data_IF_041171411322
#
_entry.id   IF_041171411322
#
_cell.length_a   1.000
_cell.length_b   1.000
_cell.length_c   1.000
_cell.angle_alpha   90.00
_cell.angle_beta   90.00
_cell.angle_gamma   90.00
#
_symmetry.space_group_name_H-M   'P 1'
#
loop_
_entity.id
_entity.type
_entity.pdbx_description
1 polymer ?
#
# COMPACT_ATOMS: atom_id res chain seq x y z
N UNK A 1 65.86 17.76 46.96
CA UNK A 1 65.00 17.60 44.90
C UNK A 1 64.85 16.05 44.14
N UNK A 2 65.63 15.10 44.66
CA UNK A 2 65.36 13.85 44.09
C UNK A 2 63.95 13.13 45.07
N UNK A 3 63.68 13.37 46.13
CA UNK A 3 62.32 13.02 46.70
C UNK A 3 60.90 13.54 46.92
N UNK A 4 60.77 14.73 45.78
CA UNK A 4 59.78 14.98 45.06
C UNK A 4 59.34 14.55 43.91
N UNK A 5 60.37 13.93 43.14
CA UNK A 5 59.45 13.44 42.07
C UNK A 5 59.18 11.87 41.90
N UNK A 6 59.70 11.10 43.24
CA UNK A 6 58.87 10.07 43.02
C UNK A 6 57.20 9.61 44.01
N UNK A 7 57.29 10.92 44.68
CA UNK A 7 55.86 11.10 45.27
C UNK A 7 54.85 11.46 44.01
N UNK A 8 55.32 12.38 43.37
CA UNK A 8 54.37 12.64 41.78
C UNK A 8 53.88 11.31 41.22
N UNK A 9 55.21 10.40 41.23
CA UNK A 9 55.10 8.75 40.06
C UNK A 9 54.22 8.07 41.11
N UNK A 10 54.11 7.83 41.94
CA UNK A 10 53.07 7.52 42.54
C UNK A 10 51.56 7.90 42.75
N UNK A 11 51.04 9.01 42.53
CA UNK A 11 49.69 9.81 42.10
C UNK A 11 49.23 9.41 40.72
N UNK A 12 49.83 9.00 39.56
CA UNK A 12 49.73 8.87 38.44
C UNK A 12 48.87 7.48 38.06
N UNK A 13 49.12 6.58 38.68
CA UNK A 13 48.82 5.15 38.94
C UNK A 13 47.49 4.96 39.59
N UNK A 14 46.63 6.06 40.12
CA UNK A 14 45.45 5.14 40.48
C UNK A 14 44.15 6.25 39.80
N UNK A 15 44.34 6.71 38.56
CA UNK A 15 43.47 7.24 37.88
C UNK A 15 43.17 6.38 36.58
N UNK A 16 42.92 5.19 36.75
CA UNK A 16 42.19 4.79 35.57
C UNK A 16 41.63 3.35 36.07
N UNK A 17 41.06 3.21 37.06
CA UNK A 17 39.97 2.18 37.38
C UNK A 17 38.76 3.14 36.30
N UNK A 18 38.40 2.56 35.31
CA UNK A 18 37.28 2.77 34.87
C UNK A 18 36.35 2.13 35.28
N UNK A 19 35.42 2.99 35.97
CA UNK A 19 33.88 2.58 36.80
C UNK A 19 33.32 2.26 35.62
N UNK A 20 33.20 0.88 35.12
CA UNK A 20 31.77 0.55 34.07
C UNK A 20 31.01 0.23 34.98
N UNK A 21 30.50 1.76 34.69
CA UNK A 21 29.18 2.49 34.77
C UNK A 21 28.42 1.71 33.78
N UNK A 22 27.68 -0.02 33.96
CA UNK A 22 26.22 -0.16 33.76
C UNK A 22 25.83 0.79 33.83
N UNK A 23 25.91 1.81 32.86
CA UNK A 23 24.69 2.57 32.65
C UNK A 23 23.60 1.78 31.83
N UNK A 24 22.62 1.30 33.02
CA UNK A 24 21.49 0.12 32.33
C UNK A 24 20.86 0.97 31.93
N UNK A 25 20.85 1.58 30.11
CA UNK A 25 20.03 2.28 29.18
C UNK A 25 18.69 2.42 30.41
N UNK A 26 17.84 3.50 30.60
CA UNK A 26 17.14 3.68 30.99
C UNK A 26 15.92 2.85 30.36
N UNK A 27 15.45 1.68 30.71
CA UNK A 27 14.60 0.93 29.96
C UNK A 27 12.94 1.58 30.11
N UNK A 28 13.03 2.65 29.29
CA UNK A 28 12.00 3.52 28.69
C UNK A 28 11.75 2.70 28.48
N UNK A 29 10.49 1.27 28.69
CA UNK A 29 9.43 0.74 28.25
C UNK A 29 8.31 1.44 27.81
N UNK A 30 8.19 2.02 26.35
CA UNK A 30 7.40 2.96 25.73
C UNK A 30 6.29 2.20 25.65
N UNK A 31 5.48 2.75 26.75
CA UNK A 31 4.21 1.62 26.95
C UNK A 31 3.00 2.08 25.56
N UNK A 32 3.65 1.12 24.43
CA UNK A 32 2.64 1.46 23.25
C UNK A 32 1.18 0.44 23.72
N UNK A 33 0.51 1.78 23.71
CA UNK A 33 -1.07 1.08 23.99
C UNK A 33 -1.81 2.18 22.57
N UNK A 34 -2.66 0.79 22.81
CA UNK A 34 -3.61 0.97 21.30
C UNK A 34 -4.94 0.96 21.83
N UNK A 35 -6.20 2.00 22.09
CA UNK A 35 -7.67 1.28 22.82
C UNK A 35 -7.85 0.20 22.03
N UNK A 36 -8.38 -0.79 22.73
CA UNK A 36 -8.96 -2.26 22.40
C UNK A 36 -10.05 -2.35 21.43
N UNK A 37 -11.10 -0.98 21.76
CA UNK A 37 -12.11 -0.81 20.88
C UNK A 37 -11.81 -0.43 19.61
N UNK A 38 -10.68 -0.29 18.99
CA UNK A 38 -9.96 0.24 17.64
C UNK A 38 -9.02 -0.49 17.05
N UNK A 39 -8.50 -2.17 17.54
CA UNK A 39 -8.02 -2.76 17.35
C UNK A 39 -8.10 -3.65 16.27
N UNK A 40 -9.41 -3.77 15.48
CA UNK A 40 -9.88 -4.38 14.50
C UNK A 40 -9.66 -5.74 15.32
N UNK A 41 -9.98 -7.21 14.20
CA UNK A 41 -9.89 -8.41 14.61
C UNK A 41 -8.53 -9.28 14.28
N UNK A 42 -8.11 -9.49 15.59
CA UNK A 42 -6.44 -10.21 15.46
C UNK A 42 -6.75 -11.74 14.18
N UNK A 43 -7.55 -12.24 13.99
CA UNK A 43 -7.58 -13.63 13.11
C UNK A 43 -7.07 -12.58 11.64
N UNK A 44 -7.29 -11.31 11.47
CA UNK A 44 -6.42 -10.91 10.61
C UNK A 44 -5.15 -10.75 10.34
N UNK A 45 -4.35 -11.07 11.54
CA UNK A 45 -3.03 -11.01 11.69
C UNK A 45 -2.48 -12.62 11.14
N UNK A 46 -3.43 -13.51 11.33
CA UNK A 46 -2.86 -14.87 11.28
C UNK A 46 -3.27 -15.37 9.73
N UNK A 47 -2.15 -15.24 8.81
CA UNK A 47 -2.20 -16.34 7.20
C UNK A 47 -2.66 -17.54 6.96
N UNK A 48 -3.05 -18.32 8.14
CA UNK A 48 -3.32 -19.30 7.87
C UNK A 48 -4.79 -18.99 8.10
N UNK A 49 -5.77 -18.20 9.10
CA UNK A 49 -6.66 -17.93 8.72
C UNK A 49 -6.99 -17.18 7.49
N UNK A 50 -6.45 -16.68 6.90
CA UNK A 50 -6.56 -15.63 6.09
C UNK A 50 -6.75 -16.55 4.50
N UNK A 51 -6.07 -17.87 4.41
CA UNK A 51 -5.32 -18.57 3.21
C UNK A 51 -6.58 -19.19 3.26
N UNK A 52 -7.57 -19.47 4.53
CA UNK A 52 -8.73 -20.27 4.90
C UNK A 52 -10.23 -20.00 4.46
N UNK A 53 -10.12 -18.58 4.23
CA UNK A 53 -11.56 -17.42 3.81
C UNK A 53 -11.93 -18.19 2.07
N UNK A 54 -11.46 -18.05 1.35
CA UNK A 54 -11.12 -18.54 -0.03
C UNK A 54 -11.86 -20.01 -0.26
N UNK A 55 -11.21 -21.37 0.45
CA UNK A 55 -11.98 -22.22 0.02
C UNK A 55 -13.38 -22.49 1.09
N UNK A 56 -13.44 -21.63 2.12
CA UNK A 56 -14.35 -22.04 3.01
C UNK A 56 -15.84 -21.03 2.55
N UNK A 57 -15.52 -19.60 1.72
CA UNK A 57 -16.47 -19.08 1.71
C UNK A 57 -17.07 -18.84 0.79
N UNK A 58 -16.50 -19.68 -0.48
CA UNK A 58 -17.23 -20.13 -1.99
C UNK A 58 -18.67 -20.44 -1.73
N UNK A 59 -19.71 -20.61 -2.44
CA UNK A 59 -20.52 -20.96 -2.80
C UNK A 59 -20.71 -21.74 -3.69
N UNK A 60 -21.71 -22.60 -3.15
CA UNK A 60 -21.58 -24.22 -4.17
C UNK A 60 -22.83 -24.15 -4.83
N UNK A 61 -23.48 -23.47 -4.48
CA UNK A 61 -25.37 -22.97 -5.71
C UNK A 61 -25.01 -21.83 -5.62
N UNK A 62 -26.48 -21.29 -6.72
CA UNK A 62 -26.42 -20.37 -7.43
C UNK A 62 -26.56 -19.21 -6.56
N UNK A 63 -26.53 -18.08 -6.45
CA UNK A 63 -26.85 -17.12 -5.29
C UNK A 63 -28.35 -16.78 -5.02
N UNK A 64 -29.20 -17.30 -6.04
CA UNK A 64 -30.40 -16.41 -6.34
C UNK A 64 -31.57 -17.17 -5.56
N UNK A 65 -30.90 -18.88 -6.09
CA UNK A 65 -31.67 -19.74 -5.92
C UNK A 65 -31.75 -20.47 -3.97
N UNK A 66 -31.43 -20.00 -2.99
CA UNK A 66 -30.88 -20.33 -2.21
C UNK A 66 -32.02 -20.00 -0.99
N UNK A 67 -32.18 -21.60 -0.29
CA UNK A 67 -33.18 -21.32 0.69
C UNK A 67 -32.53 -20.86 2.34
N UNK A 68 -33.04 -20.36 3.31
CA UNK A 68 -32.59 -19.52 4.30
C UNK A 68 -31.94 -20.58 4.95
N UNK A 69 -32.35 -22.08 5.03
CA UNK A 69 -31.44 -22.83 5.54
C UNK A 69 -30.21 -23.28 5.07
N UNK A 70 -29.72 -22.62 3.39
CA UNK A 70 -28.39 -22.95 3.20
C UNK A 70 -27.50 -21.87 3.19
N UNK A 71 -28.56 -20.53 3.28
CA UNK A 71 -27.81 -19.33 4.06
C UNK A 71 -26.99 -19.44 4.89
N UNK A 72 -27.66 -20.10 6.13
CA UNK A 72 -27.41 -20.45 7.44
C UNK A 72 -26.36 -21.12 7.45
N UNK A 73 -26.52 -22.38 7.07
CA UNK A 73 -25.28 -23.11 6.27
C UNK A 73 -23.42 -22.87 5.58
N UNK A 74 -24.03 -22.08 4.98
CA UNK A 74 -22.90 -21.20 4.02
C UNK A 74 -21.84 -20.04 4.62
N UNK A 75 -23.15 -19.08 5.45
CA UNK A 75 -22.45 -18.62 6.60
C UNK A 75 -21.51 -18.69 7.54
N UNK A 76 -21.93 -19.89 8.18
CA UNK A 76 -21.65 -20.87 9.22
C UNK A 76 -20.29 -21.59 8.92
N UNK A 77 -20.19 -22.00 7.37
CA UNK A 77 -18.95 -22.84 7.06
C UNK A 77 -17.91 -21.72 6.25
N UNK A 78 -18.13 -20.35 6.31
CA UNK A 78 -17.46 -19.08 5.76
C UNK A 78 -16.52 -18.77 7.10
N UNK A 79 -15.52 -19.10 7.05
CA UNK A 79 -14.09 -18.75 8.22
C UNK A 79 -14.12 -16.89 8.34
N UNK A 80 -14.87 -15.98 7.39
CA UNK A 80 -15.03 -15.05 7.66
C UNK A 80 -15.86 -14.26 8.40
N UNK A 81 -16.74 -15.28 8.82
CA UNK A 81 -17.86 -14.84 9.68
C UNK A 81 -17.04 -14.80 11.53
N UNK A 82 -15.96 -15.23 11.41
CA UNK A 82 -15.17 -15.56 12.73
C UNK A 82 -14.83 -13.81 13.45
N UNK A 83 -14.59 -13.44 12.36
CA UNK A 83 -14.54 -11.69 12.34
C UNK A 83 -15.43 -11.28 13.56
N UNK A 84 -15.23 -10.92 14.48
CA UNK A 84 -16.34 -10.17 15.13
C UNK A 84 -15.91 -9.08 15.55
N UNK A 85 -15.25 -7.50 15.11
CA UNK A 85 -14.69 -7.04 15.07
C UNK A 85 -15.64 -5.84 14.69
N UNK A 86 -17.01 -5.30 14.74
CA UNK A 86 -17.81 -4.66 13.95
C UNK A 86 -17.12 -3.27 13.61
N UNK A 87 -17.03 -3.30 11.71
CA UNK A 87 -16.09 -2.22 10.85
C UNK A 87 -17.12 -1.13 10.92
N UNK A 88 -18.18 -1.51 10.70
CA UNK A 88 -19.36 -0.78 10.82
C UNK A 88 -19.60 0.62 11.42
N UNK A 89 -18.88 0.48 12.87
CA UNK A 89 -18.90 1.32 13.60
C UNK A 89 -18.04 2.91 13.73
N UNK A 90 -17.18 2.59 12.45
CA UNK A 90 -16.01 2.98 11.78
C UNK A 90 -17.11 4.06 11.04
N UNK A 91 -18.16 4.04 10.38
CA UNK A 91 -18.70 4.66 9.62
C UNK A 91 -19.72 5.89 10.44
N UNK A 92 -19.64 6.03 11.65
CA UNK A 92 -20.54 7.01 12.56
C UNK A 92 -18.73 7.62 12.83
N UNK A 93 -17.45 7.77 12.50
CA UNK A 93 -16.82 8.54 13.18
C UNK A 93 -16.79 10.08 11.87
N UNK A 94 -16.94 10.82 12.68
CA UNK A 94 -17.13 12.09 11.76
C UNK A 94 -15.73 13.38 12.45
N UNK A 95 -15.16 13.29 13.53
CA UNK A 95 -13.94 13.84 13.53
C UNK A 95 -12.86 13.05 13.81
N UNK A 96 -11.68 14.02 14.34
CA UNK A 96 -10.39 12.85 14.81
C UNK A 96 -10.65 12.18 16.10
N UNK A 97 -10.39 11.22 16.15
CA UNK A 97 -10.51 9.79 16.97
C UNK A 97 -9.39 9.37 17.34
N UNK A 98 -8.49 9.60 18.58
CA UNK A 98 -7.35 9.34 18.49
C UNK A 98 -7.37 7.70 19.54
N UNK A 99 -6.64 7.06 19.12
CA UNK A 99 -6.87 5.61 18.95
C UNK A 99 -5.90 4.95 19.67
N UNK A 100 -4.64 5.79 20.08
CA UNK A 100 -3.21 5.13 20.55
C UNK A 100 -2.23 6.03 20.26
N UNK A 101 -0.94 5.33 21.36
CA UNK A 101 -0.11 5.62 21.53
C UNK A 101 1.64 5.36 20.77
N UNK A 102 1.87 5.02 20.31
CA UNK A 102 3.18 4.36 20.35
C UNK A 102 4.57 4.57 20.87
N UNK A 103 4.52 6.51 21.31
CA UNK A 103 5.97 7.20 21.92
C UNK A 103 4.89 8.60 22.47
N UNK A 104 5.83 8.82 23.47
CA UNK A 104 5.38 10.20 24.08
C UNK A 104 5.11 11.32 22.92
N UNK A 105 5.67 11.21 22.16
CA UNK A 105 5.19 12.04 20.83
C UNK A 105 4.36 11.36 19.64
N UNK A 106 4.40 10.09 19.40
CA UNK A 106 3.73 9.33 18.57
C UNK A 106 2.60 9.13 18.86
N UNK A 107 1.58 9.51 18.26
CA UNK A 107 -0.16 9.68 18.12
C UNK A 107 -0.79 8.91 17.35
N UNK A 108 -1.85 8.00 17.22
CA UNK A 108 -2.52 7.24 16.36
C UNK A 108 -4.24 7.72 16.24
N UNK A 109 -4.36 8.19 15.13
CA UNK A 109 -5.94 8.30 15.37
C UNK A 109 -6.40 8.26 13.41
N UNK A 110 -7.78 8.03 13.82
CA UNK A 110 -8.50 7.63 13.05
C UNK A 110 -9.56 8.46 12.44
N UNK A 111 -9.85 8.85 11.01
CA UNK A 111 -10.61 9.74 10.43
C UNK A 111 -11.39 9.17 9.07
N UNK A 112 -12.78 9.34 9.29
CA UNK A 112 -13.56 9.07 7.71
C UNK A 112 -13.29 10.26 7.00
N UNK A 113 -12.74 9.74 5.68
CA UNK A 113 -12.52 10.69 4.14
C UNK A 113 -13.40 10.06 3.34
N UNK A 114 -14.20 11.12 2.88
CA UNK A 114 -14.83 10.94 1.32
C UNK A 114 -14.49 10.26 0.62
N UNK A 115 -14.38 9.08 -0.13
CA UNK A 115 -14.11 7.93 -0.93
C UNK A 115 -14.41 8.96 -2.16
N UNK A 116 -12.92 9.07 -2.80
CA UNK A 116 -12.85 9.62 -4.23
C UNK A 116 -13.26 8.36 -5.03
N UNK A 117 -14.38 7.29 -5.44
CA UNK A 117 -15.32 6.58 -6.03
C UNK A 117 -16.34 7.08 -7.17
N UNK A 118 -16.19 7.56 -8.38
CA UNK A 118 -17.13 7.87 -9.01
C UNK A 118 -17.99 7.29 -9.62
N UNK A 119 -17.92 5.70 -9.63
CA UNK A 119 -18.49 4.57 -10.05
C UNK A 119 -19.38 3.27 -8.82
N UNK A 120 -19.02 3.67 -7.32
CA UNK A 120 -19.90 2.89 -6.58
C UNK A 120 -20.75 3.52 -5.77
N UNK A 121 -22.17 3.18 -5.78
CA UNK A 121 -23.11 3.52 -5.01
C UNK A 121 -23.11 3.86 -3.64
N UNK A 122 -22.13 2.93 -2.91
CA UNK A 122 -22.16 3.19 -1.58
C UNK A 122 -20.46 3.16 -1.37
N UNK A 123 -20.04 4.07 -0.65
CA UNK A 123 -18.23 3.83 -0.13
C UNK A 123 -18.28 4.87 1.12
N UNK A 124 -17.56 3.53 1.78
CA UNK A 124 -16.81 4.43 3.07
C UNK A 124 -15.32 4.38 3.13
N UNK A 125 -14.79 4.98 3.52
CA UNK A 125 -13.22 4.68 3.87
C UNK A 125 -13.02 5.37 5.42
N UNK A 126 -11.91 4.89 6.38
CA UNK A 126 -11.31 5.29 7.21
C UNK A 126 -9.67 5.24 7.06
N UNK A 127 -9.23 6.28 7.17
CA UNK A 127 -7.39 6.07 7.09
C UNK A 127 -7.30 6.17 8.63
N UNK A 128 -6.28 5.62 8.77
CA UNK A 128 -5.02 5.76 10.15
C UNK A 128 -4.07 7.34 9.66
N UNK A 129 -3.80 8.05 10.92
CA UNK A 129 -2.88 9.17 10.69
C UNK A 129 -2.33 8.84 11.96
N UNK A 130 -0.66 8.94 11.55
CA UNK A 130 0.36 9.07 12.50
C UNK A 130 0.40 10.58 12.85
N UNK A 131 0.86 11.00 13.77
CA UNK A 131 1.06 12.22 14.09
C UNK A 131 2.23 12.04 15.18
N UNK A 132 3.52 12.73 14.59
CA UNK A 132 4.53 13.12 15.18
C UNK A 132 4.64 14.20 15.91
N UNK A 133 4.88 14.85 17.35
CA UNK A 133 4.92 16.09 17.69
C UNK A 133 4.14 17.19 17.31
N UNK A 134 3.13 16.29 16.73
CA UNK A 134 1.38 17.63 16.27
C UNK A 134 1.58 17.33 14.97
N UNK A 135 2.37 16.85 13.95
CA UNK A 135 2.69 17.05 12.68
C UNK A 135 2.32 15.18 12.07
N UNK A 136 1.70 15.44 10.97
CA UNK A 136 1.15 14.10 10.46
C UNK A 136 2.57 13.88 9.29
N UNK A 137 3.18 12.40 10.24
CA UNK A 137 3.89 12.03 9.53
C UNK A 137 3.63 10.99 8.15
N UNK A 138 2.72 10.68 8.53
CA UNK A 138 2.22 9.33 7.67
C UNK A 138 0.86 9.01 8.12
N UNK A 139 0.04 8.36 6.85
CA UNK A 139 -1.29 7.56 7.04
C UNK A 139 -1.21 6.69 5.85
N UNK A 140 -2.36 5.89 6.53
CA UNK A 140 -2.80 4.67 5.75
C UNK A 140 -4.15 3.66 5.35
N UNK A 141 -4.88 3.65 4.73
CA UNK A 141 -6.41 3.47 4.68
C UNK A 141 -6.36 1.81 5.33
N UNK A 142 -7.25 2.42 6.54
CA UNK A 142 -7.15 0.65 7.04
C UNK A 142 -8.68 0.16 7.14
N UNK A 143 -9.68 0.66 6.42
CA UNK A 143 -11.07 0.62 6.25
C UNK A 143 -11.71 0.80 5.00
N UNK A 144 -11.71 0.37 4.30
CA UNK A 144 -13.44 0.45 2.80
C UNK A 144 -13.69 -0.18 2.63
N UNK A 145 -15.37 0.22 2.44
CA UNK A 145 -16.48 -0.48 1.70
C UNK A 145 -16.97 0.36 0.25
N UNK A 146 -17.12 -0.60 -0.79
CA UNK A 146 -17.18 -0.37 -1.78
C UNK A 146 -18.16 -1.22 -2.53
N UNK A 147 -19.34 -0.53 -2.41
CA UNK A 147 -21.05 -1.37 -2.94
C UNK A 147 -20.87 -1.04 -4.32
N UNK A 148 -20.87 -1.91 -5.69
CA UNK A 148 -21.24 -1.77 -6.97
C UNK A 148 -22.19 -2.75 -7.03
N UNK A 149 -23.34 -2.11 -7.17
CA UNK A 149 -24.65 -2.39 -6.61
C UNK A 149 -24.80 -2.91 -8.47
N UNK A 150 -24.42 -2.63 -9.42
CA UNK A 150 -24.59 -2.92 -10.96
C UNK A 150 -23.59 -4.09 -11.84
N UNK A 151 -22.59 -4.07 -11.05
CA UNK A 151 -21.57 -5.69 -11.12
C UNK A 151 -21.88 -6.63 -9.57
N UNK A 152 -23.33 -6.39 -9.03
CA UNK A 152 -23.28 -7.51 -7.81
C UNK A 152 -22.23 -7.56 -6.86
N UNK A 153 -21.01 -6.46 -6.94
CA UNK A 153 -20.09 -7.02 -6.17
C UNK A 153 -19.89 -5.71 -4.74
N UNK A 154 -19.21 -6.05 -3.62
CA UNK A 154 -18.87 -5.44 -3.02
C UNK A 154 -17.25 -5.76 -2.67
N UNK A 155 -16.65 -4.87 -2.27
CA UNK A 155 -14.96 -4.39 -2.16
C UNK A 155 -14.35 -4.26 -0.91
N UNK A 156 -14.23 -4.95 0.62
CA UNK A 156 -14.01 -4.50 1.42
C UNK A 156 -12.87 -4.54 2.19
N UNK A 157 -11.69 -3.86 2.73
CA UNK A 157 -10.75 -3.77 3.48
C UNK A 157 -10.77 -3.65 4.97
N UNK A 158 -10.29 -4.57 6.06
CA UNK A 158 -10.45 -5.15 6.84
C UNK A 158 -8.65 -4.81 7.34
N UNK A 159 -8.96 -4.61 8.62
CA UNK A 159 -7.64 -4.25 9.44
C UNK A 159 -7.50 -4.97 11.16
N UNK A 160 -6.26 -5.05 11.17
CA UNK A 160 -6.12 -5.31 12.69
C UNK A 160 -4.37 -4.54 13.22
N UNK A 161 -4.54 -3.63 14.21
CA UNK A 161 -3.49 -3.20 15.20
C UNK A 161 -2.95 -4.16 16.05
N UNK A 162 -1.79 -4.25 16.55
CA UNK A 162 -1.24 -4.46 17.78
C UNK A 162 0.14 -3.51 17.56
N UNK A 163 0.39 -3.30 18.64
CA UNK A 163 1.65 -2.49 18.94
C UNK A 163 1.76 -1.38 17.64
N UNK A 164 2.85 -1.73 16.97
CA UNK A 164 3.18 -0.87 16.04
C UNK A 164 3.02 -1.48 14.56
N UNK A 165 2.35 -2.93 14.34
CA UNK A 165 2.59 -3.90 13.52
C UNK A 165 0.33 -3.45 12.89
N UNK A 166 0.62 -3.20 11.82
CA UNK A 166 -0.57 -3.40 11.08
C UNK A 166 -0.75 -4.22 9.89
N UNK A 167 -2.15 -4.81 9.75
CA UNK A 167 -2.32 -6.38 9.63
C UNK A 167 -3.59 -5.68 8.42
N UNK A 168 -3.81 -5.42 7.05
CA UNK A 168 -4.88 -5.03 6.06
C UNK A 168 -4.89 -6.74 5.12
N UNK A 169 -6.41 -6.52 5.10
CA UNK A 169 -7.02 -7.70 4.44
C UNK A 169 -8.00 -7.12 3.59
N UNK A 170 -7.64 -7.43 2.18
CA UNK A 170 -8.44 -6.56 1.02
C UNK A 170 -9.10 -8.19 0.36
N UNK A 171 -10.62 -8.45 0.46
CA UNK A 171 -11.71 -8.59 0.26
C UNK A 171 -12.50 -8.39 -1.49
N UNK A 172 -13.34 -9.17 -2.13
CA UNK A 172 -14.06 -9.22 -2.77
C UNK A 172 -15.09 -10.23 -2.52
N UNK A 173 -16.46 -9.95 -2.37
CA UNK A 173 -17.87 -10.46 -2.59
C UNK A 173 -18.49 -10.25 -3.31
N UNK A 174 -18.51 -11.61 -4.21
CA UNK A 174 -20.06 -11.26 -5.20
C UNK A 174 -20.63 -12.93 -5.22
N UNK A 175 -21.46 -12.74 -6.47
CA UNK A 175 -22.73 -14.04 -6.23
C UNK A 175 -21.69 -15.61 -6.15
N UNK A 176 -20.56 -15.83 -6.65
CA UNK A 176 -19.95 -16.69 -5.98
C UNK A 176 -19.20 -16.93 -4.60
N UNK A 177 -19.35 -15.98 -3.66
CA UNK A 177 -19.30 -15.56 -2.60
C UNK A 177 -17.56 -14.70 -2.45
N UNK A 178 -17.17 -15.12 -1.28
CA UNK A 178 -16.01 -13.99 -0.38
C UNK A 178 -14.37 -14.65 -1.30
N UNK A 179 -14.30 -13.76 -1.72
CA UNK A 179 -12.74 -13.73 -2.43
C UNK A 179 -11.77 -12.96 -1.84
N UNK A 180 -10.37 -13.52 -1.41
CA UNK A 180 -9.57 -12.76 -0.76
C UNK A 180 -8.42 -12.19 -1.96
N UNK A 181 -8.52 -11.06 -1.83
CA UNK A 181 -7.77 -10.49 -3.02
C UNK A 181 -6.23 -10.23 -2.42
N UNK A 182 -6.09 -9.60 -1.61
CA UNK A 182 -4.78 -8.88 -1.28
C UNK A 182 -4.53 -9.46 0.58
N UNK A 183 -3.58 -9.31 1.18
CA UNK A 183 -3.11 -9.71 2.70
C UNK A 183 -1.85 -8.64 2.39
N UNK A 184 -1.96 -7.75 3.58
CA UNK A 184 -0.71 -6.72 3.53
C UNK A 184 -0.02 -6.84 5.35
N UNK A 185 1.07 -6.84 5.37
CA UNK A 185 1.46 -6.39 7.01
C UNK A 185 2.57 -5.40 6.90
N UNK A 186 2.41 -4.24 7.72
CA UNK A 186 3.27 -3.20 7.61
C UNK A 186 3.75 -2.86 9.30
N UNK A 187 4.82 -2.02 9.43
CA UNK A 187 5.14 -1.52 10.82
C UNK A 187 5.43 -0.02 10.52
N UNK A 188 5.10 0.36 11.91
CA UNK A 188 5.36 1.51 12.40
C UNK A 188 6.89 2.19 13.02
N UNK A 189 7.58 2.73 11.96
CA UNK A 189 9.06 3.14 12.77
C UNK A 189 8.82 3.68 14.13
N UNK A 190 10.49 4.13 14.58
CA UNK A 190 10.25 5.50 15.39
C UNK A 190 10.53 6.61 15.09
N UNK A 191 10.27 7.25 13.85
CA UNK A 191 9.82 8.90 12.75
C UNK A 191 8.71 8.21 12.79
N UNK A 192 7.93 7.75 12.75
CA UNK A 192 6.47 7.62 12.53
C UNK A 192 6.11 7.43 11.03
N UNK A 193 6.95 6.76 10.64
CA UNK A 193 6.39 6.34 8.80
C UNK A 193 6.15 4.64 9.41
N UNK A 194 5.54 4.20 7.97
CA UNK A 194 4.73 3.29 7.56
C UNK A 194 5.65 2.57 6.82
N UNK A 195 5.88 1.10 6.58
CA UNK A 195 6.90 0.51 6.19
C UNK A 195 6.37 -0.99 6.07
N UNK A 196 6.04 -1.11 4.47
CA UNK A 196 5.65 -2.59 4.46
C UNK A 196 6.59 -3.96 4.75
N UNK A 197 6.31 -4.52 5.54
CA UNK A 197 6.85 -5.78 6.31
C UNK A 197 7.02 -6.74 5.26
N UNK A 198 5.16 -7.54 5.05
CA UNK A 198 5.30 -8.49 4.06
C UNK A 198 3.29 -8.34 3.24
N UNK A 199 3.74 -8.63 1.96
CA UNK A 199 2.33 -8.80 1.15
C UNK A 199 2.30 -10.27 0.52
N UNK A 200 1.37 -10.68 0.22
CA UNK A 200 0.25 -11.77 -0.56
C UNK A 200 -0.90 -11.39 -1.01
N UNK A 201 -0.38 -11.70 -2.60
CA UNK A 201 -1.60 -11.38 -3.04
C UNK A 201 -2.50 -13.03 -3.48
N UNK A 202 -3.81 -13.09 -3.60
CA UNK A 202 -4.48 -13.98 -3.54
C UNK A 202 -5.44 -14.47 -4.69
N UNK A 203 -4.86 -13.40 -6.00
CA UNK A 203 -5.47 -13.90 -6.78
C UNK A 203 -6.22 -15.62 -7.77
N UNK A 204 -7.06 -15.60 -8.21
CA UNK A 204 -7.96 -16.52 -8.86
C UNK A 204 -7.05 -17.01 -10.05
N UNK A 205 -6.25 -17.83 -9.74
CA UNK A 205 -5.53 -18.60 -11.32
C UNK A 205 -6.23 -19.82 -11.13
N UNK A 206 -7.42 -19.34 -12.34
CA UNK A 206 -7.69 -20.45 -13.31
C UNK A 206 -6.38 -20.45 -14.62
N UNK A 207 -5.14 -21.50 -14.48
CA UNK A 207 -4.69 -21.44 -15.34
C UNK A 207 -3.93 -19.44 -15.98
N UNK A 208 -3.15 -19.01 -14.81
CA UNK A 208 -2.05 -18.36 -15.70
C UNK A 208 -0.74 -18.23 -14.98
N UNK A 209 -0.47 -19.43 -14.70
CA UNK A 209 1.02 -19.66 -15.23
C UNK A 209 1.93 -19.62 -15.83
N UNK A 210 2.03 -18.81 -16.64
CA UNK A 210 2.41 -18.26 -18.10
C UNK A 210 1.96 -17.04 -18.83
N UNK A 211 1.31 -15.90 -18.12
CA UNK A 211 0.53 -15.13 -18.82
C UNK A 211 1.18 -13.83 -18.17
N UNK A 212 1.68 -13.53 -17.07
CA UNK A 212 1.62 -12.09 -16.35
C UNK A 212 2.56 -11.22 -17.17
N UNK A 213 3.70 -11.89 -18.04
CA UNK A 213 4.16 -11.04 -18.40
C UNK A 213 3.36 -10.66 -20.48
N UNK A 214 2.56 -11.00 -20.65
CA UNK A 214 1.79 -10.61 -21.56
C UNK A 214 0.43 -9.54 -21.64
N UNK A 215 0.25 -8.77 -20.07
CA UNK A 215 -0.82 -8.00 -20.68
C UNK A 215 -0.14 -6.23 -21.37
N UNK A 216 1.44 -6.82 -20.40
CA UNK A 216 1.93 -5.36 -20.70
C UNK A 216 2.40 -5.01 -22.35
N UNK A 217 2.70 -6.52 -22.55
CA UNK A 217 3.10 -6.18 -23.80
C UNK A 217 1.79 -5.71 -25.02
N UNK A 218 2.78 -4.89 -26.01
CA UNK A 218 2.02 -3.83 -26.58
C UNK A 218 3.26 -2.84 -27.41
N UNK A 219 2.19 -2.23 -28.19
CA UNK A 219 2.69 -0.57 -28.69
C UNK A 219 1.80 0.56 -28.30
N UNK A 220 2.46 1.12 -27.39
CA UNK A 220 1.83 2.14 -26.58
C UNK A 220 2.50 3.97 -27.36
N UNK A 221 1.21 4.72 -27.52
CA UNK A 221 1.19 5.87 -27.94
C UNK A 221 0.19 6.91 -26.79
N UNK A 222 0.99 7.72 -26.43
CA UNK A 222 0.55 9.29 -25.88
C UNK A 222 1.25 9.97 -26.44
N UNK A 223 0.39 11.31 -26.54
CA UNK A 223 0.57 12.50 -27.53
C UNK A 223 0.04 13.81 -26.67
N UNK A 224 0.85 14.64 -26.29
CA UNK A 224 -0.03 15.60 -26.19
C UNK A 224 0.51 17.17 -26.33
N UNK A 225 -0.18 18.25 -26.70
CA UNK A 225 0.82 19.56 -27.39
C UNK A 225 0.37 20.66 -25.65
N UNK A 226 1.57 21.94 -25.77
CA UNK A 226 1.36 22.50 -25.01
C UNK A 226 0.77 23.88 -25.60
N UNK A 227 0.43 25.06 -24.78
CA UNK A 227 -0.13 25.96 -25.37
C UNK A 227 0.27 27.11 -26.47
N UNK A 228 1.19 26.52 -27.29
CA UNK A 228 1.75 26.58 -28.44
C UNK A 228 1.70 25.48 -29.72
N UNK A 229 1.39 24.49 -29.44
CA UNK A 229 0.87 23.63 -30.28
C UNK A 229 2.03 23.05 -30.60
N UNK A 230 2.84 23.00 -29.62
CA UNK A 230 4.23 22.03 -29.22
C UNK A 230 3.57 20.77 -29.00
N UNK A 231 4.03 19.32 -29.22
CA UNK A 231 3.97 18.21 -29.10
C UNK A 231 5.13 17.48 -28.18
N UNK A 232 4.48 16.97 -27.11
CA UNK A 232 5.35 15.98 -26.56
C UNK A 232 4.65 14.50 -26.96
N UNK A 233 5.63 13.63 -27.56
CA UNK A 233 4.93 12.31 -27.67
C UNK A 233 5.87 11.01 -27.52
N UNK A 234 5.25 9.65 -26.96
CA UNK A 234 6.10 8.92 -26.63
C UNK A 234 5.18 7.93 -27.27
N UNK A 235 6.19 7.31 -27.44
CA UNK A 235 6.18 5.58 -28.14
C UNK A 235 6.78 4.51 -27.57
N UNK A 236 5.81 4.26 -26.75
CA UNK A 236 6.78 2.87 -26.08
C UNK A 236 6.15 1.28 -26.95
N UNK A 237 7.29 0.76 -26.92
CA UNK A 237 7.23 -0.86 -27.13
C UNK A 237 7.68 -1.36 -26.28
N UNK A 238 6.51 -2.55 -24.99
CA UNK A 238 6.99 -3.60 -24.63
C UNK A 238 7.00 -4.95 -25.01
N UNK A 239 8.20 -5.42 -25.44
CA UNK A 239 7.95 -6.85 -25.79
C UNK A 239 8.15 -7.56 -24.40
N UNK A 240 9.35 -7.54 -23.21
CA UNK A 240 8.65 -7.96 -21.80
C UNK A 240 9.08 -6.32 -20.90
N UNK A 241 8.89 -7.12 -19.66
CA UNK A 241 9.78 -6.15 -18.82
C UNK A 241 11.09 -6.10 -18.74
N UNK A 242 11.95 -6.83 -19.63
CA UNK A 242 13.23 -6.71 -19.47
C UNK A 242 13.37 -6.24 -21.04
N UNK A 243 12.71 -6.06 -21.49
CA UNK A 243 12.80 -5.14 -23.29
C UNK A 243 11.76 -4.46 -23.15
N UNK A 244 11.87 -3.39 -23.62
CA UNK A 244 11.37 -2.22 -23.61
C UNK A 244 12.05 -1.44 -24.53
N UNK A 245 11.42 -0.28 -25.63
CA UNK A 245 11.79 0.29 -26.44
C UNK A 245 11.23 1.14 -26.36
N UNK A 246 11.90 3.07 -26.49
CA UNK A 246 10.74 3.90 -26.07
C UNK A 246 11.26 5.58 -27.02
N UNK A 247 10.15 5.73 -27.81
CA UNK A 247 10.99 6.64 -28.75
C UNK A 247 10.41 8.51 -28.23
N UNK A 248 10.85 9.28 -27.28
CA UNK A 248 10.12 10.71 -26.87
C UNK A 248 10.75 11.88 -27.87
N UNK A 249 9.71 12.16 -28.41
CA UNK A 249 9.82 13.45 -29.47
C UNK A 249 8.89 14.56 -28.51
N UNK A 250 10.38 15.37 -27.97
CA UNK A 250 10.20 16.38 -27.01
C UNK A 250 10.50 17.84 -28.54
N UNK A 251 9.81 18.98 -28.76
CA UNK A 251 10.25 19.75 -29.24
C UNK A 251 10.60 20.14 -30.93
N UNK A 252 10.09 18.73 -31.57
CA UNK A 252 9.89 17.90 -32.70
C UNK A 252 11.83 17.30 -32.46
N UNK A 253 12.13 17.29 -32.13
CA UNK A 253 13.75 16.17 -31.40
C UNK A 253 13.09 15.01 -31.11
N UNK A 254 13.20 13.76 -31.86
CA UNK A 254 13.09 12.54 -31.22
C UNK A 254 14.57 12.01 -30.48
N UNK A 255 14.75 11.53 -29.57
CA UNK A 255 15.37 10.34 -28.69
C UNK A 255 14.35 9.18 -28.59
N UNK A 256 15.75 7.96 -28.87
CA UNK A 256 14.94 6.40 -28.89
C UNK A 256 16.35 5.97 -27.69
N UNK A 257 15.19 5.14 -26.91
CA UNK A 257 16.33 4.62 -25.72
C UNK A 257 15.61 3.13 -26.16
N UNK A 258 16.42 2.13 -25.77
CA UNK A 258 16.35 0.50 -26.22
C UNK A 258 17.08 -0.22 -24.71
N UNK A 259 16.17 -1.49 -25.13
CA UNK A 259 16.73 -2.23 -23.73
C UNK A 259 16.53 -2.09 -22.51
N UNK A 260 15.28 -1.18 -22.44
CA UNK A 260 14.81 -0.58 -21.24
C UNK A 260 13.98 -1.51 -20.23
N UNK A 261 14.20 -1.43 -19.43
CA UNK A 261 13.56 -2.42 -18.01
C UNK A 261 12.61 -1.68 -16.94
N UNK A 262 11.62 -2.45 -16.84
CA UNK A 262 10.59 -2.19 -15.72
C UNK A 262 10.67 -3.03 -14.64
N UNK A 263 10.01 -1.87 -13.70
CA UNK A 263 10.51 -2.25 -12.23
C UNK A 263 8.72 -2.36 -12.02
N UNK A 264 8.13 -3.81 -11.46
CA UNK A 264 7.29 -3.59 -11.08
C UNK A 264 6.36 -3.09 -9.81
N UNK A 265 5.88 -2.13 -9.62
CA UNK A 265 5.76 -1.11 -8.40
C UNK A 265 4.04 -2.17 -7.96
N UNK A 266 3.16 -2.77 -8.60
CA UNK A 266 2.24 -3.76 -8.52
C UNK A 266 1.75 -4.58 -9.43
N UNK A 267 0.68 -5.21 -9.69
CA UNK A 267 0.20 -6.27 -10.69
C UNK A 267 -0.46 -4.86 -12.00
N UNK A 268 -0.68 -3.57 -11.36
CA UNK A 268 -1.83 -3.06 -11.96
C UNK A 268 -0.61 -1.41 -12.49
N UNK A 269 1.11 -1.88 -12.37
CA UNK A 269 1.99 -0.50 -12.08
C UNK A 269 3.21 -0.83 -12.42
N UNK A 270 3.60 -0.11 -13.61
CA UNK A 270 5.42 -0.53 -13.64
C UNK A 270 6.04 0.93 -13.74
N UNK A 271 7.06 0.94 -13.83
CA UNK A 271 7.72 1.60 -13.93
C UNK A 271 8.77 1.78 -14.62
N UNK A 272 9.21 2.49 -15.51
CA UNK A 272 10.23 2.38 -16.82
C UNK A 272 11.08 3.49 -16.28
N UNK A 273 12.56 3.52 -16.30
CA UNK A 273 13.46 4.74 -16.27
C UNK A 273 14.65 4.57 -17.39
N UNK A 274 14.13 5.55 -18.08
CA UNK A 274 14.51 5.13 -19.93
C UNK A 274 15.38 6.41 -19.52
N UNK A 275 16.18 7.61 -18.76
CA UNK A 275 17.25 8.31 -18.69
C UNK A 275 17.78 8.45 -17.10
N UNK A 276 19.14 7.58 -16.83
CA UNK A 276 19.59 7.99 -15.73
C UNK A 276 20.30 9.14 -15.27
N UNK A 277 20.62 10.03 -16.10
CA UNK A 277 20.55 10.94 -15.69
C UNK A 277 19.62 12.31 -15.74
N UNK A 278 19.11 11.79 -15.55
CA UNK A 278 17.57 12.91 -15.01
C UNK A 278 17.18 12.27 -14.27
N UNK A 279 16.80 12.86 -13.29
CA UNK A 279 16.50 11.70 -11.53
C UNK A 279 15.47 11.57 -11.91
N UNK A 280 13.90 12.29 -11.38
CA UNK A 280 12.41 11.82 -11.06
C UNK A 280 12.36 12.06 -13.16
N UNK A 281 12.85 12.82 -13.84
CA UNK A 281 12.69 13.24 -15.11
C UNK A 281 12.80 12.47 -15.92
N UNK A 282 13.49 11.02 -16.09
CA UNK A 282 13.62 10.31 -16.59
C UNK A 282 13.14 8.81 -16.26
N UNK A 283 11.90 8.72 -15.76
CA UNK A 283 11.01 8.04 -15.47
C UNK A 283 9.68 8.02 -15.54
N UNK A 284 8.92 7.14 -16.41
CA UNK A 284 7.51 7.47 -16.83
C UNK A 284 6.82 6.16 -15.73
N UNK A 285 5.88 6.48 -15.60
CA UNK A 285 5.07 5.38 -14.34
C UNK A 285 3.42 4.94 -15.67
N UNK A 286 3.44 3.47 -16.11
CA UNK A 286 2.54 2.77 -16.63
C UNK A 286 1.56 2.27 -15.82
N UNK A 287 0.55 2.86 -15.65
CA UNK A 287 -0.65 2.00 -14.84
C UNK A 287 -1.96 1.93 -15.93
N UNK A 288 -2.51 0.63 -15.01
CA UNK A 288 -3.60 -0.19 -15.66
C UNK A 288 -4.78 -0.25 -15.05
N UNK A 289 -5.90 0.28 -15.39
CA UNK A 289 -7.16 0.46 -14.83
C UNK A 289 -7.93 -0.77 -15.95
N UNK A 290 -8.36 -1.77 -15.63
CA UNK A 290 -9.54 -2.39 -16.42
C UNK A 290 -8.73 -2.79 -17.87
N UNK A 291 -9.00 -2.75 -18.56
CA UNK A 291 -8.94 -2.50 -19.95
C UNK A 291 -8.19 -1.46 -20.79
N UNK A 292 -7.72 -0.40 -20.14
CA UNK A 292 -7.36 1.08 -20.38
C UNK A 292 -5.68 0.91 -19.43
N UNK A 293 -5.12 1.79 -20.22
CA UNK A 293 -3.54 1.99 -19.75
C UNK A 293 -3.50 3.36 -19.66
N UNK A 294 -2.63 4.09 -18.70
CA UNK A 294 -2.29 5.62 -18.57
C UNK A 294 -1.17 5.83 -17.95
N UNK A 295 -0.62 7.13 -18.57
CA UNK A 295 0.98 7.29 -17.85
C UNK A 295 0.10 8.60 -16.38
N UNK A 296 1.03 7.39 -15.53
CA UNK A 296 0.69 8.05 -14.17
C UNK A 296 2.08 8.20 -13.26
N UNK A 297 2.12 9.45 -12.35
CA UNK A 297 3.21 9.77 -11.74
C UNK A 297 3.34 11.65 -11.57
N UNK A 298 4.07 11.50 -10.39
CA UNK A 298 4.82 13.13 -10.79
C UNK A 298 6.18 13.53 -10.95
N UNK A 299 6.68 14.63 -11.37
CA UNK A 299 6.38 14.95 -12.10
C UNK A 299 6.10 14.88 -14.07
N UNK A 300 4.53 15.21 -13.96
CA UNK A 300 4.42 15.43 -15.68
C UNK A 300 5.03 16.96 -15.89
N UNK A 301 5.60 17.85 -16.00
CA UNK A 301 6.33 18.90 -15.88
C UNK A 301 6.04 19.16 -17.05
N UNK A 302 6.15 18.28 -18.22
CA UNK A 302 6.19 18.87 -20.03
C UNK A 302 4.83 18.36 -20.61
N UNK A 303 3.73 18.21 -19.59
CA UNK A 303 2.39 18.24 -20.40
C UNK A 303 1.75 19.32 -19.44
N UNK A 304 1.50 20.18 -19.69
CA UNK A 304 0.45 21.11 -19.10
C UNK A 304 -1.48 20.30 -19.18
N UNK A 305 -1.47 19.65 -18.07
CA UNK A 305 -2.62 19.94 -17.55
C UNK A 305 -2.99 19.15 -16.25
N UNK A 306 -3.23 20.20 -15.39
CA UNK A 306 -2.72 20.09 -13.73
C UNK A 306 -3.58 18.50 -13.29
N UNK A 307 -3.24 17.49 -12.43
CA UNK A 307 -3.49 16.60 -12.01
C UNK A 307 -4.35 15.67 -12.34
N UNK A 308 -3.99 15.69 -13.60
CA UNK A 308 -4.31 14.39 -14.68
C UNK A 308 -4.21 13.16 -15.01
N UNK A 309 -4.37 11.80 -14.61
CA UNK A 309 -4.24 11.05 -15.38
C UNK A 309 -4.32 10.69 -16.91
N UNK A 310 -3.51 10.52 -17.72
CA UNK A 310 -3.29 10.97 -19.30
C UNK A 310 -3.59 9.52 -20.00
N UNK A 311 -4.87 9.26 -20.36
CA UNK A 311 -4.35 8.18 -21.40
C UNK A 311 -3.65 7.71 -22.14
N UNK A 312 -3.17 6.22 -22.27
CA UNK A 312 -2.48 5.56 -23.10
C UNK A 312 -3.18 4.78 -24.25
N UNK A 313 -2.71 4.79 -25.50
CA UNK A 313 -3.46 4.16 -26.35
C UNK A 313 -2.92 3.09 -26.16
N UNK A 314 -3.37 1.97 -26.51
CA UNK A 314 -2.55 0.65 -26.87
C UNK A 314 -3.13 0.29 -28.67
N UNK A 315 -2.21 0.71 -29.15
CA UNK A 315 -2.35 0.22 -30.83
C UNK A 315 -2.02 -1.39 -30.85
N UNK A 316 -3.48 -1.80 -31.73
CA UNK A 316 -2.54 -3.63 -32.15
C UNK A 316 -1.48 -3.43 -32.62
#
# INVERSE_FOLDING_TARGET
MKNLIILLSFLSIFSCKKAQENVSKPSFSQEISIDKNWNGDKLISDLNFVSSINPTCKLKTTFFNRSEKQIEEDDAKCTLSKIKFNYEKLNSINKKNIIGKLASNIELFIKNNIPKSNNADLSYQTTLYIEKNKTITDSIVIYQSFNFSEALTVKTKYYYLDKNEIYLLDIVEDESGVNVEKWEHYKINSSGKISSVQQKSFSKDNNITKTSIDFWKGKYHFEASNRDEVKTIFNIIINSLEDISMDITEEGTTNKYSKLKAEEINYQKIKIKYNDSSDEMGVIYIEKSDDNYFISGNPIYFINPGNNEIPLQKIK
#
